data_IF_808149393258
#
_entry.id   IF_808149393258
#
_cell.length_a   1.000
_cell.length_b   1.000
_cell.length_c   1.000
_cell.angle_alpha   90.00
_cell.angle_beta   90.00
_cell.angle_gamma   90.00
#
_symmetry.space_group_name_H-M   'P 1'
#
loop_
_entity.id
_entity.type
_entity.pdbx_description
1 polymer ?
#
# COMPACT_ATOMS: atom_id res chain seq x y z
N UNK A 1 -10.65 24.04 14.46
CA UNK A 1 -9.94 23.79 13.43
C UNK A 1 -8.93 25.32 14.10
N UNK A 2 -8.95 26.57 14.54
CA UNK A 2 -8.53 27.59 15.00
C UNK A 2 -7.40 26.96 16.25
N UNK A 3 -8.46 26.17 17.20
CA UNK A 3 -7.32 25.78 18.15
C UNK A 3 -6.48 25.11 18.19
N UNK A 4 -6.70 23.99 17.15
CA UNK A 4 -6.10 22.79 16.75
C UNK A 4 -4.35 22.94 16.27
N UNK A 5 -4.65 24.23 15.38
CA UNK A 5 -3.39 24.82 14.68
C UNK A 5 -2.81 25.54 15.31
N UNK A 6 -3.18 26.10 16.86
CA UNK A 6 -2.27 26.61 18.01
C UNK A 6 -1.54 26.16 19.01
N UNK A 7 -2.28 24.71 19.07
CA UNK A 7 -1.99 22.98 19.59
C UNK A 7 -0.74 22.51 18.88
N UNK A 8 -0.74 22.44 17.56
CA UNK A 8 0.44 22.16 16.74
C UNK A 8 1.33 23.12 16.46
N UNK A 9 0.87 23.92 16.66
CA UNK A 9 2.48 25.33 17.05
C UNK A 9 3.07 24.97 18.30
N UNK A 10 2.46 24.91 19.72
CA UNK A 10 2.88 24.63 20.37
C UNK A 10 3.76 23.62 20.49
N UNK A 11 3.66 22.66 20.27
CA UNK A 11 4.26 21.48 19.94
C UNK A 11 5.30 21.26 19.24
N UNK A 12 5.69 22.21 17.94
CA UNK A 12 6.43 22.07 17.30
C UNK A 12 7.79 23.13 18.06
N UNK A 13 6.90 24.31 18.60
CA UNK A 13 8.27 25.23 19.33
C UNK A 13 8.78 24.25 20.39
N UNK A 14 7.83 23.31 21.43
CA UNK A 14 8.56 22.24 22.22
C UNK A 14 9.64 21.57 21.99
N UNK A 15 8.96 21.07 20.53
CA UNK A 15 10.51 20.01 19.72
C UNK A 15 11.71 21.04 19.62
N UNK A 16 11.88 21.82 19.39
CA UNK A 16 12.72 22.80 18.68
C UNK A 16 13.89 23.53 19.62
N UNK A 17 13.05 23.24 20.97
CA UNK A 17 13.53 24.05 21.74
C UNK A 17 14.53 23.08 22.69
N UNK A 18 13.86 21.60 22.34
CA UNK A 18 14.94 20.38 22.76
C UNK A 18 16.03 20.08 21.73
N UNK A 19 15.63 20.60 20.71
CA UNK A 19 16.69 20.48 19.74
C UNK A 19 17.79 21.24 19.66
N UNK A 20 18.18 22.36 20.39
CA UNK A 20 18.53 23.63 20.47
C UNK A 20 19.63 23.05 21.66
N UNK A 21 19.09 22.87 22.63
CA UNK A 21 20.37 22.57 24.24
C UNK A 21 21.01 21.62 24.33
N UNK A 22 21.58 21.05 23.80
CA UNK A 22 22.51 20.13 23.15
C UNK A 22 23.71 20.78 22.23
N UNK A 23 24.58 21.66 23.34
CA UNK A 23 25.90 21.84 22.35
C UNK A 23 26.43 23.50 23.69
N UNK A 24 27.23 22.91 24.18
CA UNK A 24 29.23 23.85 24.26
C UNK A 24 28.50 24.24 26.11
N UNK A 25 29.57 23.01 26.86
CA UNK A 25 30.47 23.81 27.82
C UNK A 25 32.08 22.88 28.03
N UNK A 26 32.94 23.10 28.06
CA UNK A 26 34.09 22.64 28.90
C UNK A 26 34.72 21.59 28.43
N UNK A 27 36.50 21.94 28.22
CA UNK A 27 37.20 20.82 27.76
C UNK A 27 38.00 20.40 29.37
N UNK A 28 38.23 18.86 29.35
CA UNK A 28 39.87 18.66 29.49
C UNK A 28 40.47 17.39 29.25
N UNK A 29 41.06 16.62 28.50
CA UNK A 29 42.29 15.61 29.06
C UNK A 29 42.02 14.37 28.92
N UNK A 30 41.61 13.17 28.61
CA UNK A 30 43.45 12.07 28.32
C UNK A 30 42.50 11.27 27.41
N UNK A 31 43.79 10.90 26.59
CA UNK A 31 44.09 9.54 25.55
C UNK A 31 42.77 8.33 26.26
N UNK A 32 42.68 7.70 24.67
CA UNK A 32 42.18 5.93 24.78
C UNK A 32 41.59 5.90 23.58
N UNK A 33 42.36 4.80 22.92
CA UNK A 33 41.51 4.11 21.82
C UNK A 33 40.75 3.36 21.73
N UNK A 34 39.85 3.55 21.19
CA UNK A 34 39.20 1.85 20.31
C UNK A 34 38.30 2.16 19.52
N UNK A 35 38.05 1.76 18.51
CA UNK A 35 36.70 1.07 18.09
C UNK A 35 35.86 1.47 17.86
N UNK A 36 34.97 1.41 15.94
CA UNK A 36 34.24 2.18 15.48
C UNK A 36 32.90 1.19 15.77
N UNK A 37 32.05 1.84 16.20
CA UNK A 37 30.68 0.82 15.67
C UNK A 37 29.69 1.48 15.21
N UNK A 38 29.86 1.87 13.59
CA UNK A 38 28.33 2.59 12.80
C UNK A 38 27.53 1.90 13.43
N UNK A 39 26.58 2.79 13.71
CA UNK A 39 25.19 2.96 13.93
C UNK A 39 24.27 2.38 12.92
N UNK A 40 24.63 1.16 12.43
CA UNK A 40 23.15 0.67 11.88
C UNK A 40 21.98 1.08 11.76
N UNK A 41 21.89 1.57 11.13
CA UNK A 41 19.94 2.03 11.19
C UNK A 41 19.38 0.60 11.54
N UNK A 42 18.53 0.96 12.82
CA UNK A 42 17.40 -0.33 12.56
C UNK A 42 16.18 -0.42 11.67
N UNK A 43 16.87 -1.37 10.33
CA UNK A 43 16.03 -2.06 9.55
C UNK A 43 14.93 -2.69 11.00
N UNK A 44 13.39 -2.72 10.54
CA UNK A 44 12.94 -3.63 11.56
C UNK A 44 13.20 -5.25 11.34
N UNK A 45 13.41 -5.54 12.61
CA UNK A 45 13.59 -6.93 13.15
C UNK A 45 13.31 -7.67 12.68
N UNK A 46 12.79 -8.21 11.25
CA UNK A 46 11.99 -9.31 11.18
C UNK A 46 11.47 -10.68 12.15
N UNK A 47 10.18 -9.97 12.88
CA UNK A 47 10.08 -10.56 13.73
C UNK A 47 9.93 -12.24 13.45
N UNK A 48 9.48 -13.13 12.08
CA UNK A 48 9.24 -14.03 10.95
C UNK A 48 10.22 -14.48 10.52
N UNK A 49 11.74 -14.40 10.74
CA UNK A 49 12.87 -14.74 10.40
C UNK A 49 12.88 -16.48 10.15
N UNK A 50 12.55 -16.98 11.49
CA UNK A 50 12.46 -18.37 11.76
C UNK A 50 11.20 -19.12 11.49
N UNK A 51 10.08 -18.73 10.50
CA UNK A 51 9.21 -19.70 10.53
C UNK A 51 9.08 -19.72 8.67
N UNK A 52 8.97 -21.16 8.16
CA UNK A 52 8.75 -21.39 7.44
C UNK A 52 7.46 -21.25 6.22
N UNK A 53 7.79 -20.85 5.22
CA UNK A 53 6.48 -20.27 4.48
C UNK A 53 5.45 -20.75 4.39
N UNK A 54 5.44 -21.65 4.25
CA UNK A 54 4.21 -22.98 4.46
C UNK A 54 3.76 -22.87 5.84
N UNK A 55 4.20 -22.48 6.84
CA UNK A 55 3.52 -22.24 7.77
C UNK A 55 2.75 -20.78 8.45
N UNK A 56 3.67 -19.83 7.45
CA UNK A 56 3.33 -18.52 7.21
C UNK A 56 1.68 -18.48 6.57
N UNK A 57 2.03 -19.26 5.47
CA UNK A 57 0.76 -19.35 4.49
C UNK A 57 -0.60 -20.20 5.04
N UNK A 58 -0.02 -20.91 6.20
CA UNK A 58 -1.30 -21.49 6.84
C UNK A 58 -1.76 -20.87 7.65
N UNK A 59 -1.40 -20.16 8.46
CA UNK A 59 -1.59 -19.07 9.52
C UNK A 59 -2.65 -18.48 8.99
N UNK A 60 -2.43 -17.56 7.72
CA UNK A 60 -2.65 -16.57 7.03
C UNK A 60 -4.12 -16.82 6.59
N UNK A 61 -4.35 -17.84 6.34
CA UNK A 61 -5.42 -18.92 5.38
C UNK A 61 -6.07 -18.94 6.81
N UNK A 62 -5.80 -19.49 8.14
CA UNK A 62 -7.03 -19.88 9.04
C UNK A 62 -7.39 -18.88 9.71
N UNK A 63 -6.50 -17.50 9.34
CA UNK A 63 -6.95 -16.27 10.04
C UNK A 63 -7.85 -15.35 9.02
N UNK A 64 -8.09 -15.72 8.00
CA UNK A 64 -8.47 -15.69 6.69
C UNK A 64 -8.55 -13.97 6.23
N UNK A 65 -6.86 -13.58 5.96
CA UNK A 65 -6.22 -12.96 5.69
C UNK A 65 -6.35 -12.89 4.15
N UNK A 66 -5.90 -14.41 3.71
CA UNK A 66 -5.73 -15.34 2.61
C UNK A 66 -7.16 -15.05 2.27
N UNK A 67 -8.14 -14.68 0.92
CA UNK A 67 -9.25 -15.11 0.44
C UNK A 67 -8.85 -15.43 -0.30
N UNK A 68 -9.44 -16.60 -0.89
CA UNK A 68 -10.08 -17.06 -2.52
C UNK A 68 -11.17 -15.80 -3.03
N UNK A 69 -10.31 -15.41 -4.61
CA UNK A 69 -11.00 -14.74 -5.11
C UNK A 69 -12.30 -15.58 -5.83
N UNK A 70 -13.62 -14.53 -5.84
CA UNK A 70 -14.61 -15.15 -6.61
C UNK A 70 -14.13 -15.53 -8.45
N UNK A 71 -14.07 -16.41 -8.72
CA UNK A 71 -14.38 -16.56 -10.56
C UNK A 71 -15.12 -15.90 -11.24
N UNK A 72 -14.56 -14.79 -11.50
CA UNK A 72 -14.93 -13.34 -12.33
C UNK A 72 -14.55 -13.11 -13.01
N UNK A 73 -14.35 -12.70 -15.06
CA UNK A 73 -13.96 -12.72 -16.15
C UNK A 73 -13.96 -10.62 -16.06
N UNK A 74 -12.93 -10.44 -16.62
CA UNK A 74 -12.92 -8.83 -16.98
C UNK A 74 -14.32 -8.88 -18.38
N UNK A 75 -14.39 -9.58 -18.66
CA UNK A 75 -15.86 -10.09 -19.79
C UNK A 75 -16.85 -9.39 -19.21
N UNK A 76 -17.03 -9.98 -17.67
CA UNK A 76 -18.67 -10.04 -17.69
C UNK A 76 -18.69 -8.35 -16.48
N UNK A 77 -17.56 -7.80 -16.32
CA UNK A 77 -17.96 -6.74 -16.14
C UNK A 77 -18.41 -5.13 -17.14
N UNK A 78 -19.91 -5.17 -17.27
CA UNK A 78 -20.64 -4.49 -18.15
C UNK A 78 -20.20 -2.84 -17.64
N UNK A 79 -20.09 -2.03 -18.93
CA UNK A 79 -19.47 -0.43 -18.79
C UNK A 79 -20.36 -0.33 -20.49
N UNK A 80 -20.64 0.82 -20.41
CA UNK A 80 -20.82 1.93 -21.85
C UNK A 80 -19.59 2.53 -21.81
N UNK A 81 -19.41 2.41 -23.44
CA UNK A 81 -18.57 3.44 -23.86
C UNK A 81 -18.96 4.92 -23.72
N UNK A 82 -17.59 5.80 -23.73
CA UNK A 82 -18.26 7.52 -24.12
C UNK A 82 -17.94 7.41 -25.86
N UNK A 83 -19.14 7.20 -26.67
CA UNK A 83 -19.27 7.29 -27.77
C UNK A 83 -18.53 8.63 -28.57
N UNK A 84 -19.38 9.88 -27.89
CA UNK A 84 -19.19 11.20 -28.22
C UNK A 84 -17.70 11.73 -27.03
N UNK A 85 -16.76 11.04 -27.04
CA UNK A 85 -15.77 11.22 -26.44
C UNK A 85 -14.79 12.22 -27.21
N UNK A 86 -14.72 11.81 -28.57
CA UNK A 86 -14.05 12.63 -29.61
C UNK A 86 -14.30 14.26 -30.09
N UNK A 87 -15.64 13.85 -30.13
CA UNK A 87 -16.09 15.11 -30.82
C UNK A 87 -16.28 16.37 -29.75
N UNK A 88 -16.27 15.66 -28.38
CA UNK A 88 -16.01 16.70 -26.78
C UNK A 88 -14.64 17.31 -27.22
N UNK A 89 -13.69 16.33 -27.18
CA UNK A 89 -12.17 17.04 -27.50
C UNK A 89 -11.83 17.75 -28.63
N UNK A 90 -12.55 17.83 -29.80
CA UNK A 90 -12.51 18.51 -30.77
C UNK A 90 -13.13 20.07 -30.77
N UNK A 91 -13.74 20.01 -29.32
CA UNK A 91 -14.37 21.44 -28.54
C UNK A 91 -13.79 22.03 -27.40
N UNK A 92 -12.58 21.20 -27.39
CA UNK A 92 -11.50 22.09 -26.36
C UNK A 92 -12.46 20.90 -24.68
N UNK A 93 -13.14 20.31 -25.02
CA UNK A 93 -14.08 19.85 -23.57
C UNK A 93 -13.70 18.11 -22.92
N UNK A 94 -13.25 17.92 -22.31
CA UNK A 94 -12.44 17.24 -21.84
C UNK A 94 -13.63 16.27 -21.17
N UNK A 95 -14.13 15.06 -21.79
CA UNK A 95 -15.12 13.72 -21.64
C UNK A 95 -15.13 13.72 -20.27
N UNK A 96 -16.07 13.68 -19.27
CA UNK A 96 -16.49 12.77 -18.11
C UNK A 96 -15.96 11.20 -18.86
N UNK A 97 -14.71 10.13 -17.71
CA UNK A 97 -14.57 8.87 -18.01
C UNK A 97 -15.95 8.29 -17.98
N UNK A 98 -15.42 7.05 -18.65
CA UNK A 98 -16.68 5.72 -18.86
C UNK A 98 -16.10 4.82 -18.09
N UNK A 99 -17.25 4.15 -17.84
CA UNK A 99 -16.73 2.32 -16.54
C UNK A 99 -16.31 1.38 -17.73
N UNK A 100 -15.83 1.64 -19.01
CA UNK A 100 -15.42 1.16 -19.97
C UNK A 100 -14.02 1.45 -19.56
N UNK A 101 -13.55 2.61 -19.79
CA UNK A 101 -11.67 3.20 -19.95
C UNK A 101 -11.29 2.91 -18.39
N UNK A 102 -11.97 2.83 -16.91
CA UNK A 102 -11.73 2.32 -16.00
C UNK A 102 -11.24 0.67 -16.11
N UNK A 103 -12.12 -0.17 -16.70
CA UNK A 103 -11.69 -1.77 -17.06
C UNK A 103 -10.36 -1.47 -17.89
N UNK A 104 -10.34 -0.80 -19.26
CA UNK A 104 -8.98 -0.37 -20.02
C UNK A 104 -7.71 -0.27 -18.86
N UNK A 105 -7.79 0.90 -17.84
CA UNK A 105 -6.59 1.41 -16.67
C UNK A 105 -6.30 0.23 -16.02
N UNK A 106 -7.03 -0.42 -15.70
CA UNK A 106 -7.11 -1.74 -15.11
C UNK A 106 -6.22 -2.72 -15.45
N UNK A 107 -6.94 -3.24 -16.83
CA UNK A 107 -5.92 -3.54 -17.74
C UNK A 107 -4.60 -3.70 -18.15
N UNK A 108 -4.26 -2.08 -17.72
CA UNK A 108 -3.02 -1.98 -18.91
C UNK A 108 -2.49 -1.55 -17.11
N UNK A 109 -2.71 -1.23 -16.47
CA UNK A 109 -1.95 -1.19 -14.86
C UNK A 109 -1.91 -2.47 -13.89
N UNK A 110 -2.89 -3.35 -14.07
CA UNK A 110 -3.37 -4.25 -13.15
C UNK A 110 -2.27 -5.42 -13.66
N UNK A 111 -3.36 -5.87 -14.41
CA UNK A 111 -2.56 -7.37 -15.53
C UNK A 111 -1.60 -7.18 -16.25
N UNK A 112 -1.65 -5.79 -17.05
CA UNK A 112 -0.22 -6.44 -18.40
C UNK A 112 0.89 -6.35 -17.57
N UNK A 113 1.02 -5.47 -16.37
CA UNK A 113 2.47 -5.56 -15.71
C UNK A 113 2.72 -6.57 -14.70
N UNK A 114 2.30 -8.01 -14.79
CA UNK A 114 1.96 -8.82 -14.38
C UNK A 114 2.00 -10.27 -15.37
N UNK A 115 1.65 -9.50 -17.11
CA UNK A 115 1.65 -10.46 -17.84
C UNK A 115 2.84 -10.78 -18.16
N UNK A 116 3.44 -9.54 -18.01
CA UNK A 116 4.74 -9.50 -19.37
C UNK A 116 6.04 -9.26 -18.78
N UNK A 117 7.16 -9.69 -18.80
CA UNK A 117 8.65 -8.83 -18.03
C UNK A 117 8.83 -7.79 -18.70
N UNK A 118 8.83 -7.75 -20.33
CA UNK A 118 9.44 -7.04 -21.04
C UNK A 118 8.42 -5.53 -20.75
N UNK A 119 6.99 -5.11 -20.26
CA UNK A 119 6.43 -4.64 -20.52
C UNK A 119 6.40 -3.87 -18.34
N UNK A 120 6.78 -4.81 -17.75
CA UNK A 120 7.32 -4.13 -16.22
C UNK A 120 8.02 -3.61 -16.17
N UNK A 121 9.64 -3.51 -17.33
CA UNK A 121 10.58 -3.23 -17.13
C UNK A 121 10.81 -1.45 -18.23
N UNK A 122 9.66 -1.31 -19.42
CA UNK A 122 9.47 -0.54 -19.81
C UNK A 122 8.37 0.53 -19.59
N UNK A 123 7.18 -0.03 -18.89
CA UNK A 123 6.32 1.09 -18.23
C UNK A 123 6.38 1.34 -16.96
N UNK A 124 5.68 2.18 -16.25
CA UNK A 124 5.82 3.17 -15.12
C UNK A 124 5.25 2.00 -14.24
N UNK A 125 6.35 1.68 -13.19
CA UNK A 125 6.28 0.75 -12.05
C UNK A 125 4.81 1.33 -10.87
N UNK A 126 3.74 0.67 -11.47
CA UNK A 126 2.22 1.07 -10.75
C UNK A 126 2.66 0.39 -9.58
N UNK A 127 2.70 0.88 -8.37
CA UNK A 127 2.56 -0.60 -7.37
C UNK A 127 1.20 -0.22 -6.24
N UNK A 128 0.58 0.92 -6.98
CA UNK A 128 -0.82 0.51 -5.74
C UNK A 128 -1.92 1.44 -6.74
N UNK A 129 -3.32 0.97 -6.94
CA UNK A 129 -4.23 1.33 -7.77
C UNK A 129 -5.62 1.45 -6.45
N UNK A 130 -6.16 2.53 -6.68
CA UNK A 130 -7.30 2.88 -5.83
C UNK A 130 -8.34 2.92 -6.70
N UNK A 131 -9.27 2.17 -6.21
CA UNK A 131 -10.78 2.44 -6.62
C UNK A 131 -11.97 3.13 -6.10
N UNK A 132 -11.86 4.27 -6.74
CA UNK A 132 -12.96 5.45 -5.80
C UNK A 132 -14.29 5.68 -5.99
N UNK A 133 -15.29 6.15 -6.07
CA UNK A 133 -16.77 5.80 -6.49
C UNK A 133 -17.85 5.71 -5.60
N UNK A 134 -19.43 5.91 -5.76
CA UNK A 134 -20.16 5.31 -5.15
C UNK A 134 -20.30 3.75 -4.91
N UNK A 135 -20.96 3.22 -3.77
CA UNK A 135 -21.32 1.69 -3.01
C UNK A 135 -22.46 1.36 -4.53
N UNK A 136 -21.80 -0.16 -5.13
CA UNK A 136 -22.76 -0.66 -6.31
C UNK A 136 -21.80 -0.81 -7.47
N UNK A 137 -20.70 0.25 -7.78
CA UNK A 137 -20.52 0.26 -9.31
C UNK A 137 -19.38 -1.09 -9.71
N UNK A 138 -19.83 -2.12 -8.61
CA UNK A 138 -18.24 -3.33 -8.67
C UNK A 138 -16.93 -3.31 -8.61
N UNK A 139 -16.98 -2.04 -7.83
CA UNK A 139 -15.43 -1.76 -7.57
C UNK A 139 -14.90 -3.89 -7.03
N UNK A 140 -15.67 -3.86 -5.88
CA UNK A 140 -15.14 -5.57 -5.48
C UNK A 140 -15.04 -6.39 -6.49
N UNK A 141 -16.02 -6.46 -7.51
CA UNK A 141 -15.72 -7.47 -8.47
C UNK A 141 -15.11 -7.59 -9.48
N UNK A 142 -14.39 -6.37 -9.51
CA UNK A 142 -13.11 -5.76 -10.38
C UNK A 142 -11.93 -6.26 -9.76
N UNK A 143 -12.03 -5.89 -8.28
CA UNK A 143 -10.55 -6.84 -7.73
C UNK A 143 -10.61 -7.96 -7.93
N UNK A 144 -11.48 -8.83 -7.86
CA UNK A 144 -11.70 -10.45 -8.04
C UNK A 144 -11.83 -10.54 -9.37
N UNK A 145 -12.22 -10.04 -10.48
CA UNK A 145 -11.92 -10.49 -11.84
C UNK A 145 -10.14 -10.05 -12.19
N UNK A 146 -9.61 -9.29 -11.30
CA UNK A 146 -8.08 -8.28 -11.80
C UNK A 146 -7.30 -10.09 -11.17
N UNK A 147 -7.73 -10.33 -9.88
CA UNK A 147 -7.04 -12.15 -8.92
C UNK A 147 -7.04 -12.85 -9.96
N UNK A 148 -8.73 -12.96 -10.95
CA UNK A 148 -8.77 -14.67 -11.56
C UNK A 148 -7.81 -14.49 -13.11
N UNK A 149 -7.58 -13.09 -13.54
CA UNK A 149 -7.04 -12.33 -15.16
C UNK A 149 -5.28 -13.11 -14.67
N UNK A 150 -5.17 -12.58 -13.58
CA UNK A 150 -3.68 -12.78 -13.02
C UNK A 150 -2.82 -13.98 -12.27
N UNK A 151 -4.06 -14.77 -11.50
CA UNK A 151 -3.86 -15.76 -10.75
C UNK A 151 -3.08 -15.33 -9.53
N UNK A 152 -3.70 -13.85 -8.81
CA UNK A 152 -2.97 -13.36 -7.83
C UNK A 152 -3.63 -13.57 -6.41
N UNK A 153 -2.71 -13.96 -5.66
CA UNK A 153 -3.26 -14.26 -4.29
C UNK A 153 -4.42 -12.95 -3.59
N UNK A 154 -5.22 -12.93 -2.84
CA UNK A 154 -5.65 -12.12 -2.64
C UNK A 154 -6.31 -11.60 -0.70
N UNK A 155 -5.27 -10.54 -0.80
CA UNK A 155 -5.22 -10.55 1.03
C UNK A 155 -6.18 -9.59 1.31
N UNK A 156 -7.24 -9.59 1.75
CA UNK A 156 -8.26 -9.14 2.78
C UNK A 156 -7.47 -7.75 4.37
N UNK A 157 -6.89 -7.08 3.53
CA UNK A 157 -6.55 -6.24 4.57
C UNK A 157 -7.65 -5.41 5.46
N UNK A 158 -8.95 -5.53 5.10
CA UNK A 158 -10.02 -4.37 5.89
C UNK A 158 -9.82 -4.85 7.86
N UNK A 159 -10.07 -3.50 7.89
CA UNK A 159 -10.31 -3.18 9.60
C UNK A 159 -11.17 -4.00 9.98
N UNK A 160 -12.31 -4.44 9.67
CA UNK A 160 -13.22 -5.67 10.45
C UNK A 160 -12.48 -6.99 10.58
N UNK A 161 -11.54 -7.13 9.00
CA UNK A 161 -11.63 -8.63 9.47
C UNK A 161 -9.59 -8.54 10.00
N UNK A 162 -9.23 -7.53 10.13
CA UNK A 162 -7.91 -7.31 11.02
C UNK A 162 -8.13 -7.09 12.73
N UNK A 163 -9.07 -6.57 13.36
CA UNK A 163 -9.94 -6.25 14.51
C UNK A 163 -10.21 -7.54 15.32
N UNK A 164 -9.13 -7.84 16.50
CA UNK A 164 -9.26 -8.78 17.15
C UNK A 164 -8.27 -10.11 16.91
N UNK A 165 -7.38 -9.98 15.76
CA UNK A 165 -6.83 -11.29 15.15
C UNK A 165 -5.22 -11.05 15.64
N UNK A 166 -4.71 -9.95 15.82
CA UNK A 166 -3.71 -9.12 16.69
C UNK A 166 -3.84 -8.05 17.28
N UNK A 167 -3.53 -8.37 18.38
CA UNK A 167 -3.41 -7.46 19.48
C UNK A 167 -2.19 -6.95 19.57
N UNK A 168 -2.27 -5.68 19.45
CA UNK A 168 -0.84 -4.82 19.85
C UNK A 168 -0.23 -4.46 18.26
N UNK A 169 0.56 -3.37 18.97
CA UNK A 169 1.63 -2.84 17.68
C UNK A 169 2.37 -3.65 17.00
N UNK A 170 2.97 -4.33 17.65
CA UNK A 170 3.92 -5.66 17.47
C UNK A 170 3.14 -6.50 16.26
N UNK A 171 2.06 -7.13 16.77
CA UNK A 171 1.20 -8.12 15.81
C UNK A 171 0.91 -7.86 14.58
N UNK A 172 0.39 -6.32 14.45
CA UNK A 172 0.17 -5.88 13.48
C UNK A 172 1.40 -5.72 12.31
N UNK A 173 2.73 -5.02 12.86
CA UNK A 173 3.73 -5.39 12.36
C UNK A 173 4.02 -6.34 11.92
N UNK A 174 3.58 -7.59 12.58
CA UNK A 174 4.23 -8.61 12.39
C UNK A 174 3.44 -9.08 10.98
N UNK A 175 1.92 -9.08 11.20
CA UNK A 175 0.93 -9.24 10.22
C UNK A 175 1.46 -8.65 8.44
N UNK A 176 1.55 -7.49 8.58
CA UNK A 176 2.38 -6.89 7.77
C UNK A 176 3.46 -7.17 6.73
N UNK A 177 4.87 -7.92 7.94
CA UNK A 177 5.82 -8.20 7.39
C UNK A 177 5.30 -9.59 7.08
N UNK A 178 4.33 -10.54 7.33
CA UNK A 178 4.12 -11.93 6.76
C UNK A 178 3.23 -11.67 5.56
N UNK A 179 2.54 -10.42 5.20
CA UNK A 179 1.98 -10.22 3.91
C UNK A 179 2.65 -9.88 2.76
N UNK A 180 4.02 -9.46 3.18
CA UNK A 180 4.80 -8.35 2.53
C UNK A 180 6.31 -9.43 2.07
N UNK A 181 6.25 -10.87 2.93
CA UNK A 181 7.39 -11.44 2.63
C UNK A 181 7.73 -12.57 1.23
#
# INVERSE_FOLDING_TARGET
MRQELKNLKLAVDRETEKTGKKGKKGKKKKKGKKGGKKKKSKKDKDLTSDRTIDSLYQELVKEGILVRSKKVKLSDYVGEYSYLGTTLRQVDVEPMPSLTDVKQLIALYGILPLGSQSVHEKAPLVKALLLAGPVGVGKKMLIHALCTETGANLFNLSAANIAGKYPGKTGLQMMLHMVFK
#
